data_IF_202570757344
#
_entry.id   IF_202570757344
#
_cell.length_a   1.000
_cell.length_b   1.000
_cell.length_c   1.000
_cell.angle_alpha   90.00
_cell.angle_beta   90.00
_cell.angle_gamma   90.00
#
_symmetry.space_group_name_H-M   'P 1'
#
loop_
_entity.id
_entity.type
_entity.pdbx_description
1 polymer ?
#
# COMPACT_ATOMS: atom_id res chain seq x y z
N UNK A 1 -48.57 -20.31 30.90
CA UNK A 1 -47.56 -21.16 29.96
C UNK A 1 -47.59 -19.97 28.27
N UNK A 2 -48.15 -19.65 28.17
CA UNK A 2 -47.93 -18.53 26.84
C UNK A 2 -47.54 -17.03 27.33
N UNK A 3 -47.46 -16.93 28.10
CA UNK A 3 -46.39 -15.82 28.73
C UNK A 3 -45.25 -16.25 28.66
N UNK A 4 -44.30 -17.65 28.99
CA UNK A 4 -43.03 -17.90 29.32
C UNK A 4 -42.96 -18.02 27.45
N UNK A 5 -43.63 -18.34 26.93
CA UNK A 5 -43.45 -18.59 25.17
C UNK A 5 -43.25 -17.50 24.70
N UNK A 6 -43.73 -16.43 24.91
CA UNK A 6 -43.82 -15.07 24.02
C UNK A 6 -42.48 -14.41 24.73
N UNK A 7 -42.18 -14.60 25.74
CA UNK A 7 -41.05 -14.05 26.23
C UNK A 7 -39.29 -14.76 25.86
N UNK A 8 -39.83 -16.31 25.50
CA UNK A 8 -38.41 -16.65 24.85
C UNK A 8 -38.71 -16.78 23.30
N UNK A 9 -39.29 -15.95 22.64
CA UNK A 9 -39.63 -15.57 21.36
C UNK A 9 -39.51 -13.92 21.05
N UNK A 10 -39.63 -13.36 22.20
CA UNK A 10 -38.91 -12.19 22.10
C UNK A 10 -37.42 -11.83 22.11
N UNK A 11 -36.86 -12.88 23.79
CA UNK A 11 -35.72 -12.85 23.46
C UNK A 11 -34.81 -13.18 22.47
N UNK A 12 -34.82 -14.36 22.06
CA UNK A 12 -34.63 -14.84 20.87
C UNK A 12 -33.96 -14.01 19.77
N UNK A 13 -35.42 -13.01 19.32
CA UNK A 13 -35.39 -11.93 18.40
C UNK A 13 -34.30 -10.82 18.70
N UNK A 14 -34.39 -10.70 19.88
CA UNK A 14 -33.23 -9.75 20.23
C UNK A 14 -31.83 -10.05 20.51
N UNK A 15 -31.62 -11.40 21.01
CA UNK A 15 -30.36 -11.99 20.79
C UNK A 15 -29.86 -12.10 18.60
N UNK A 16 -31.20 -12.39 18.12
CA UNK A 16 -30.63 -12.43 16.49
C UNK A 16 -30.55 -11.14 16.16
N UNK A 17 -31.13 -9.88 16.89
CA UNK A 17 -30.45 -8.58 15.93
C UNK A 17 -28.88 -8.16 16.70
N UNK A 18 -28.89 -8.30 17.91
CA UNK A 18 -27.73 -8.31 18.61
C UNK A 18 -26.54 -8.87 17.74
N UNK A 19 -26.21 -10.11 17.67
CA UNK A 19 -25.75 -11.09 16.42
C UNK A 19 -25.38 -10.36 15.53
N UNK A 20 -26.66 -9.35 14.59
CA UNK A 20 -26.40 -9.21 13.25
C UNK A 20 -26.18 -7.77 13.54
N UNK A 21 -26.19 -7.01 14.59
CA UNK A 21 -25.56 -5.61 14.41
C UNK A 21 -23.80 -5.94 14.96
N UNK A 22 -24.06 -6.69 15.81
CA UNK A 22 -22.28 -6.94 16.38
C UNK A 22 -21.76 -7.29 14.78
N UNK A 23 -21.61 -8.32 14.06
CA UNK A 23 -21.20 -8.67 13.07
C UNK A 23 -21.33 -7.30 11.86
N UNK A 24 -22.10 -6.23 12.14
CA UNK A 24 -22.36 -5.42 10.99
C UNK A 24 -21.37 -3.62 11.51
N UNK A 25 -21.19 -4.29 12.84
CA UNK A 25 -20.08 -3.34 13.33
C UNK A 25 -18.62 -3.75 13.10
N UNK A 26 -18.63 -4.66 13.74
CA UNK A 26 -17.28 -5.51 12.78
C UNK A 26 -16.95 -5.41 10.99
N UNK A 27 -17.84 -5.50 10.33
CA UNK A 27 -17.47 -5.28 9.40
C UNK A 27 -17.39 -3.73 9.02
N UNK A 28 -17.93 -2.57 9.50
CA UNK A 28 -17.53 -1.22 9.25
C UNK A 28 -16.23 -0.75 9.91
N UNK A 29 -15.78 -1.49 11.25
CA UNK A 29 -14.48 -0.72 11.40
C UNK A 29 -13.67 -1.45 11.11
N UNK A 30 -13.51 -3.15 10.39
CA UNK A 30 -12.76 -3.21 9.07
C UNK A 30 -12.18 -2.78 7.97
N UNK A 31 -13.36 -2.63 7.31
CA UNK A 31 -13.40 -1.10 6.13
C UNK A 31 -12.96 0.19 6.49
N UNK A 32 -13.27 0.54 7.41
CA UNK A 32 -12.51 1.62 8.06
C UNK A 32 -10.98 1.98 8.08
N UNK A 33 -10.56 0.38 8.82
CA UNK A 33 -9.34 0.18 9.27
C UNK A 33 -8.41 -0.09 7.58
N UNK A 34 -9.35 -0.74 6.97
CA UNK A 34 -8.49 -0.73 5.61
C UNK A 34 -8.41 0.13 4.74
N UNK A 35 -9.56 1.19 4.90
CA UNK A 35 -9.62 2.60 4.38
C UNK A 35 -8.42 3.49 4.47
N UNK A 36 -7.72 3.68 5.74
CA UNK A 36 -6.81 4.14 6.45
C UNK A 36 -5.65 3.65 6.15
N UNK A 37 -5.63 2.68 6.45
CA UNK A 37 -4.16 2.11 5.81
C UNK A 37 -3.79 2.07 4.46
N UNK A 38 -5.07 1.78 3.16
CA UNK A 38 -4.89 1.91 2.18
C UNK A 38 -4.39 3.23 1.59
N UNK A 39 -4.75 4.25 2.23
CA UNK A 39 -5.19 6.01 2.10
C UNK A 39 -3.66 6.23 2.39
N UNK A 40 -3.21 6.29 3.54
CA UNK A 40 -1.93 6.30 3.77
C UNK A 40 -0.55 6.05 2.99
N UNK A 41 -1.02 4.83 3.11
CA UNK A 41 -0.18 3.99 2.00
C UNK A 41 0.12 4.57 0.68
N UNK A 42 -1.00 5.04 -0.10
CA UNK A 42 -1.28 5.58 -1.50
C UNK A 42 -0.25 7.02 -1.37
N UNK A 43 -1.13 7.63 -0.15
CA UNK A 43 -0.03 9.07 0.06
C UNK A 43 0.98 9.35 -0.44
N UNK A 44 1.44 8.41 1.16
CA UNK A 44 3.18 8.11 0.74
C UNK A 44 3.85 7.65 -0.49
N UNK A 45 2.71 6.84 -1.04
CA UNK A 45 3.45 6.23 -2.60
C UNK A 45 3.37 7.13 -4.00
N UNK A 46 2.66 8.15 -3.90
CA UNK A 46 2.25 9.00 -4.48
C UNK A 46 3.15 10.22 -4.19
N UNK A 47 3.48 10.72 -3.03
CA UNK A 47 4.61 11.50 -2.84
C UNK A 47 5.63 10.95 -3.09
N UNK A 48 6.62 9.46 -2.99
CA UNK A 48 7.76 9.32 -3.08
C UNK A 48 8.02 9.62 -4.83
N UNK A 49 6.97 8.96 -5.26
CA UNK A 49 6.85 8.78 -6.82
C UNK A 49 6.74 10.53 -8.01
N UNK A 50 6.52 11.48 -6.82
CA UNK A 50 6.25 12.38 -7.35
C UNK A 50 7.69 13.09 -7.75
N UNK A 51 8.45 13.11 -6.40
CA UNK A 51 10.03 13.48 -6.60
C UNK A 51 10.82 12.59 -7.40
N UNK A 52 10.37 11.65 -8.47
CA UNK A 52 11.48 11.02 -9.01
C UNK A 52 10.81 10.98 -10.48
N UNK A 53 12.05 10.71 -11.25
CA UNK A 53 11.62 11.14 -12.89
C UNK A 53 10.97 9.77 -13.64
N UNK A 54 10.11 10.20 -15.02
CA UNK A 54 9.34 8.83 -14.90
C UNK A 54 10.66 8.12 -16.00
N UNK A 55 11.66 8.71 -16.34
CA UNK A 55 13.01 7.31 -17.03
C UNK A 55 13.02 6.38 -16.14
N UNK A 56 13.20 7.07 -14.89
CA UNK A 56 13.70 6.11 -13.40
C UNK A 56 12.93 4.71 -12.84
N UNK A 57 11.91 4.90 -13.32
CA UNK A 57 10.33 4.04 -12.87
C UNK A 57 10.53 2.63 -13.55
N UNK A 58 10.70 1.51 -13.37
CA UNK A 58 10.30 0.23 -13.43
C UNK A 58 9.20 -0.14 -12.56
N UNK A 59 7.78 -0.81 -13.65
CA UNK A 59 6.63 -2.09 -13.29
C UNK A 59 6.80 -2.94 -13.26
N UNK A 60 6.55 -3.81 -12.98
CA UNK A 60 6.26 -5.50 -12.88
C UNK A 60 4.85 -5.45 -12.33
N UNK A 61 3.97 -6.73 -12.37
CA UNK A 61 2.93 -7.30 -11.58
C UNK A 61 3.37 -7.02 -10.04
N UNK A 62 1.91 -6.84 -9.33
CA UNK A 62 2.23 -6.22 -7.79
C UNK A 62 3.42 -5.32 -7.52
N UNK A 63 4.51 -4.91 -8.25
CA UNK A 63 5.19 -3.93 -7.89
C UNK A 63 5.65 -2.90 -8.72
N UNK A 64 6.47 -1.78 -8.30
CA UNK A 64 7.20 -0.55 -8.58
C UNK A 64 8.32 0.04 -7.88
N UNK A 65 9.36 0.14 -8.76
CA UNK A 65 10.58 0.26 -8.25
C UNK A 65 11.27 2.17 -9.07
N UNK A 66 11.52 2.56 -8.41
CA UNK A 66 11.87 4.06 -8.82
C UNK A 66 13.15 4.37 -8.22
N UNK A 67 13.99 5.88 -8.57
CA UNK A 67 14.93 5.93 -7.98
C UNK A 67 14.52 7.24 -6.80
N UNK A 68 14.89 7.60 -6.00
CA UNK A 68 14.90 8.71 -4.84
C UNK A 68 15.46 9.12 -4.83
N UNK A 69 15.68 11.12 -4.79
CA UNK A 69 17.16 11.95 -3.74
C UNK A 69 16.83 11.58 -2.76
N UNK A 70 16.01 10.69 -1.89
CA UNK A 70 15.79 10.86 -0.21
C UNK A 70 17.00 10.17 0.01
N UNK A 71 17.46 10.28 1.32
CA UNK A 71 18.39 9.28 1.78
C UNK A 71 17.86 8.83 3.05
N UNK A 72 18.77 8.16 4.19
CA UNK A 72 18.17 6.43 4.83
C UNK A 72 16.96 7.41 5.40
N UNK A 73 17.43 8.95 6.30
CA UNK A 73 16.40 9.40 7.29
C UNK A 73 15.37 9.99 6.59
N UNK A 74 15.39 10.33 5.04
CA UNK A 74 13.95 11.24 4.36
C UNK A 74 14.53 12.04 4.10
N UNK A 75 16.13 12.68 4.12
CA UNK A 75 15.80 13.83 3.77
C UNK A 75 16.49 13.88 1.88
N UNK A 76 16.15 14.88 1.31
CA UNK A 76 16.84 15.29 0.17
C UNK A 76 17.92 16.29 0.24
N UNK A 77 18.82 15.52 -0.50
CA UNK A 77 20.16 16.17 -0.66
C UNK A 77 20.69 16.72 -2.09
N UNK A 78 21.34 17.50 -1.84
CA UNK A 78 21.81 18.42 -2.61
C UNK A 78 23.71 18.73 -2.92
N UNK A 79 24.33 18.44 -4.03
CA UNK A 79 25.53 18.61 -3.94
C UNK A 79 25.87 20.22 -3.48
N UNK A 80 27.59 20.28 -3.49
CA UNK A 80 28.03 21.82 -3.32
C UNK A 80 27.49 22.54 -4.38
N UNK A 81 27.10 22.61 -5.40
CA UNK A 81 26.54 22.92 -6.71
C UNK A 81 25.59 23.67 -6.40
N UNK A 82 24.47 23.03 -5.54
CA UNK A 82 22.89 22.97 -4.87
C UNK A 82 22.33 22.01 -6.14
N UNK A 83 22.92 20.74 -6.94
CA UNK A 83 22.09 19.86 -7.77
C UNK A 83 21.42 18.46 -6.96
N UNK A 84 20.81 18.25 -7.61
CA UNK A 84 20.01 17.54 -6.20
C UNK A 84 20.65 16.04 -6.85
N UNK A 85 20.93 14.85 -5.67
CA UNK A 85 21.54 13.82 -5.01
C UNK A 85 20.81 12.95 -5.75
N UNK A 86 20.95 11.54 -6.14
CA UNK A 86 19.90 10.33 -6.22
C UNK A 86 20.29 9.45 -5.17
N UNK A 87 20.12 9.37 -4.17
CA UNK A 87 20.59 8.68 -2.84
C UNK A 87 20.19 6.86 -3.16
N UNK A 88 18.91 6.71 -3.47
CA UNK A 88 18.02 5.62 -2.70
C UNK A 88 17.02 5.09 -4.01
N UNK A 89 17.05 4.09 -4.21
CA UNK A 89 15.95 2.95 -4.81
C UNK A 89 14.89 2.65 -3.79
N UNK A 90 13.81 2.91 -4.10
CA UNK A 90 12.43 2.81 -3.40
C UNK A 90 11.45 1.31 -4.43
N UNK A 91 11.34 0.48 -3.62
CA UNK A 91 10.40 -1.17 -4.42
C UNK A 91 9.14 -0.64 -3.22
N UNK A 92 8.35 -0.96 -4.04
CA UNK A 92 7.11 -1.20 -3.60
C UNK A 92 6.46 -2.36 -4.34
N UNK A 93 5.75 -3.18 -3.52
CA UNK A 93 5.39 -4.59 -3.96
C UNK A 93 4.48 -5.02 -2.73
N UNK A 94 3.27 -6.16 -3.28
CA UNK A 94 2.35 -7.01 -2.54
C UNK A 94 3.13 -8.23 -2.41
N UNK A 95 3.20 -9.02 -1.18
CA UNK A 95 3.32 -10.01 -0.47
C UNK A 95 3.11 -10.66 0.53
N UNK A 96 3.21 -11.42 0.88
CA UNK A 96 2.21 -12.39 1.96
C UNK A 96 3.42 -12.33 3.16
N UNK A 97 3.06 -11.73 4.38
CA UNK A 97 3.58 -12.17 5.49
C UNK A 97 2.60 -12.66 6.63
N UNK A 98 2.91 -13.77 6.90
CA UNK A 98 2.39 -14.57 7.99
C UNK A 98 1.14 -14.90 7.63
N UNK A 99 0.92 -15.31 6.87
CA UNK A 99 -0.43 -15.42 5.70
C UNK A 99 -1.33 -14.41 5.63
N UNK A 100 -1.09 -13.35 5.94
CA UNK A 100 -1.77 -11.98 5.04
C UNK A 100 -0.73 -11.00 4.33
N UNK A 101 -1.85 -10.76 3.26
CA UNK A 101 -1.14 -9.85 1.68
C UNK A 101 -1.22 -8.53 2.47
N UNK A 102 0.26 -8.46 2.33
CA UNK A 102 0.43 -6.95 2.88
C UNK A 102 1.06 -6.07 1.53
N UNK A 103 0.96 -4.69 1.87
CA UNK A 103 2.02 -3.82 0.96
C UNK A 103 3.55 -3.30 1.79
N UNK A 104 4.60 -3.97 1.23
CA UNK A 104 5.92 -3.73 1.44
C UNK A 104 6.74 -2.81 0.85
N UNK A 105 7.69 -2.06 1.71
CA UNK A 105 8.42 -0.92 0.72
C UNK A 105 9.84 -2.04 1.24
N UNK A 106 10.84 -1.48 0.69
CA UNK A 106 12.02 -2.06 0.69
C UNK A 106 13.00 -1.11 0.08
N UNK A 107 14.11 0.03 0.13
CA UNK A 107 15.10 0.56 0.27
C UNK A 107 16.21 -0.30 -0.31
N UNK A 108 17.01 0.48 -1.16
CA UNK A 108 18.60 0.02 -1.30
C UNK A 108 19.27 1.12 -1.74
N UNK A 109 20.09 1.78 -1.16
CA UNK A 109 21.33 2.86 -1.39
C UNK A 109 21.70 2.81 -2.78
N UNK A 110 22.14 4.38 -3.69
CA UNK A 110 22.60 4.14 -4.98
C UNK A 110 23.71 4.37 -4.47
N UNK A 111 25.44 3.60 -4.50
CA UNK A 111 26.73 4.28 -3.74
C UNK A 111 27.44 3.97 -5.29
N UNK A 112 27.90 5.12 -5.94
CA UNK A 112 28.15 6.31 -5.16
C UNK A 112 26.72 7.36 -5.63
N UNK A 113 26.35 8.22 -4.74
CA UNK A 113 25.03 8.80 -5.22
C UNK A 113 25.62 9.36 -6.89
N UNK A 114 24.21 9.65 -7.45
CA UNK A 114 23.90 9.90 -8.78
C UNK A 114 23.33 11.43 -8.93
N UNK A 115 24.04 11.48 -9.68
CA UNK A 115 23.67 13.43 -10.36
C UNK A 115 22.40 13.40 -11.36
N UNK A 116 22.31 12.47 -11.70
CA UNK A 116 21.27 12.34 -12.66
C UNK A 116 20.21 11.03 -12.44
N UNK A 117 19.26 11.15 -12.40
CA UNK A 117 18.21 9.99 -12.03
C UNK A 117 18.87 8.39 -12.73
N UNK A 118 19.05 7.66 -11.98
CA UNK A 118 19.67 6.51 -12.85
C UNK A 118 18.66 5.57 -13.44
N UNK A 119 18.80 4.62 -13.91
CA UNK A 119 17.45 3.79 -14.33
C UNK A 119 17.37 3.05 -13.22
N UNK A 120 15.66 2.62 -13.02
CA UNK A 120 15.89 1.40 -11.81
C UNK A 120 16.24 0.20 -12.39
N UNK A 121 16.62 -0.95 -11.46
CA UNK A 121 17.01 -1.80 -11.74
C UNK A 121 15.92 -2.61 -11.39
N UNK A 122 15.38 -4.46 -12.15
CA UNK A 122 14.44 -5.02 -11.92
C UNK A 122 13.77 -4.82 -10.74
N UNK A 123 12.64 -4.97 -10.04
CA UNK A 123 11.97 -5.17 -9.37
C UNK A 123 12.51 -6.32 -8.55
N UNK A 124 12.20 -7.32 -9.05
CA UNK A 124 12.58 -9.21 -8.35
C UNK A 124 14.30 -8.49 -7.74
N UNK A 125 15.18 -7.59 -7.82
CA UNK A 125 16.34 -7.50 -7.74
C UNK A 125 16.11 -7.02 -5.96
N UNK A 126 15.23 -6.17 -5.71
CA UNK A 126 15.15 -5.42 -4.83
C UNK A 126 14.28 -6.62 -3.71
N UNK A 127 13.05 -6.80 -4.37
CA UNK A 127 12.16 -8.00 -3.88
C UNK A 127 12.66 -9.21 -3.36
N UNK A 128 13.59 -9.92 -3.84
CA UNK A 128 14.37 -10.96 -3.18
C UNK A 128 15.51 -10.48 -2.12
N UNK A 129 16.11 -9.59 -2.32
CA UNK A 129 17.25 -9.03 -1.24
C UNK A 129 16.77 -9.52 -0.14
N UNK A 130 17.43 -10.72 0.54
CA UNK A 130 17.36 -10.46 2.20
C UNK A 130 18.24 -9.30 3.00
N UNK A 131 18.87 -8.83 2.57
CA UNK A 131 19.81 -7.27 2.89
C UNK A 131 18.96 -6.08 2.86
N UNK A 132 18.22 -5.88 2.25
CA UNK A 132 17.52 -4.72 1.87
C UNK A 132 16.56 -4.58 2.99
N UNK A 133 16.34 -3.03 3.85
CA UNK A 133 15.37 -2.98 5.20
C UNK A 133 14.12 -2.92 4.31
N UNK A 134 12.85 -3.81 4.94
CA UNK A 134 12.21 -3.78 4.37
C UNK A 134 11.03 -3.20 5.18
N UNK A 135 9.64 -2.51 5.21
CA UNK A 135 8.80 -1.78 6.27
C UNK A 135 7.65 -2.18 5.31
N UNK A 136 6.71 -2.38 6.40
CA UNK A 136 5.70 -2.65 5.94
C UNK A 136 4.43 -1.63 6.22
N UNK A 137 3.67 -1.23 4.50
CA UNK A 137 3.51 0.22 4.23
C UNK A 137 1.77 0.17 4.48
N UNK A 138 0.90 -1.31 4.26
CA UNK A 138 -0.46 -1.64 4.53
C UNK A 138 -0.60 -2.58 4.58
N UNK A 139 -1.50 -3.34 5.20
CA UNK A 139 -2.51 -4.39 5.46
C UNK A 139 -3.28 -4.75 4.40
N UNK A 140 -3.38 -5.93 4.44
CA UNK A 140 -4.73 -6.86 3.87
C UNK A 140 -5.00 -6.03 2.20
N UNK A 141 -3.83 -5.56 1.43
CA UNK A 141 -3.38 -5.53 0.50
C UNK A 141 -3.24 -6.63 -0.83
N UNK A 142 -4.44 -6.57 -1.89
CA UNK A 142 -4.23 -7.98 -2.85
C UNK A 142 -3.59 -7.61 -3.92
N UNK A 143 -3.60 -6.65 -4.35
CA UNK A 143 -2.89 -6.06 -5.84
C UNK A 143 -2.46 -4.41 -5.71
N UNK A 144 -1.38 -4.43 -6.47
CA UNK A 144 -0.94 -3.12 -6.48
C UNK A 144 -0.52 -2.87 -8.36
N UNK A 145 -1.06 -2.29 -8.72
CA UNK A 145 -0.77 -2.10 -10.28
C UNK A 145 -0.33 -0.74 -10.72
N UNK A 146 0.46 -0.65 -11.59
CA UNK A 146 1.05 0.81 -11.66
C UNK A 146 1.17 0.56 -13.21
N UNK A 147 0.38 1.75 -14.29
CA UNK A 147 0.22 1.41 -15.69
C UNK A 147 1.34 2.81 -16.12
N UNK A 148 2.38 2.74 -16.71
CA UNK A 148 3.30 3.58 -17.01
C UNK A 148 3.29 3.57 -18.44
N UNK A 149 2.20 2.92 -19.15
CA UNK A 149 2.06 3.62 -20.84
C UNK A 149 1.00 4.69 -20.87
N UNK A 150 0.66 4.89 -19.89
CA UNK A 150 -0.10 6.77 -19.72
C UNK A 150 0.64 7.52 -19.13
N UNK A 151 0.10 9.06 -19.90
CA UNK A 151 0.78 10.20 -19.10
C UNK A 151 -0.50 10.92 -18.79
N UNK A 152 -0.51 11.56 -17.49
CA UNK A 152 0.27 10.66 -16.27
C UNK A 152 0.25 9.53 -16.34
N UNK A 153 1.32 8.84 -15.29
CA UNK A 153 0.84 7.18 -14.86
C UNK A 153 0.07 7.02 -13.60
N UNK A 154 -0.80 6.40 -14.28
CA UNK A 154 -1.81 5.68 -12.92
C UNK A 154 -1.23 4.49 -12.10
N UNK A 155 -1.72 4.59 -10.77
CA UNK A 155 -1.43 3.88 -9.62
C UNK A 155 -2.69 3.38 -9.42
N UNK A 156 -2.89 1.83 -9.19
CA UNK A 156 -4.17 1.50 -8.33
C UNK A 156 -3.76 0.39 -7.30
N UNK A 157 -4.36 0.58 -6.09
CA UNK A 157 -4.30 -0.23 -5.35
C UNK A 157 -5.39 -1.01 -5.14
N UNK A 158 -5.49 -2.04 -4.40
CA UNK A 158 -6.38 -3.11 -3.98
C UNK A 158 -6.45 -3.49 -2.93
N UNK A 159 -7.61 -3.52 -2.21
CA UNK A 159 -7.54 -4.30 -0.68
C UNK A 159 -8.60 -5.17 -0.46
N UNK A 160 -8.80 -5.77 0.41
CA UNK A 160 -9.69 -6.82 0.97
C UNK A 160 -9.80 -7.19 2.27
N UNK A 161 -10.87 -7.29 3.16
CA UNK A 161 -10.96 -7.49 4.41
C UNK A 161 -12.17 -9.04 4.44
N UNK A 162 -12.21 -9.61 5.27
CA UNK A 162 -13.05 -10.72 5.57
C UNK A 162 -13.42 -10.46 7.39
N UNK A 163 -14.94 -10.15 7.07
CA UNK A 163 -15.55 -9.99 8.43
C UNK A 163 -16.15 -10.89 9.08
N UNK A 164 -16.27 -11.33 10.35
CA UNK A 164 -17.47 -12.34 10.82
C UNK A 164 -18.54 -12.94 9.83
N UNK A 165 -18.30 -14.30 9.33
CA UNK A 165 -19.67 -14.62 9.01
C UNK A 165 -19.12 -14.72 7.51
N UNK A 166 -17.62 -14.68 7.10
CA UNK A 166 -17.15 -14.94 5.54
C UNK A 166 -17.47 -13.39 4.81
N UNK A 167 -17.72 -12.63 4.81
CA UNK A 167 -18.66 -11.71 4.61
C UNK A 167 -16.88 -10.81 3.99
N UNK A 168 -16.85 -11.26 2.59
CA UNK A 168 -15.34 -10.22 2.38
C UNK A 168 -16.16 -9.06 1.51
N UNK A 169 -15.05 -7.49 1.70
CA UNK A 169 -15.27 -6.19 1.17
C UNK A 169 -14.15 -6.33 0.91
N UNK A 170 -14.00 -5.64 -0.99
CA UNK A 170 -13.48 -5.37 -2.06
C UNK A 170 -13.29 -3.38 -1.63
N UNK A 171 -11.70 -3.04 -1.77
CA UNK A 171 -12.08 -1.79 -1.73
C UNK A 171 -10.72 -1.31 -3.02
N UNK A 172 -11.10 -0.50 -3.64
CA UNK A 172 -10.19 0.21 -4.89
C UNK A 172 -10.02 1.35 -4.84
N UNK A 173 -8.33 1.80 -4.89
CA UNK A 173 -8.13 3.06 -4.76
C UNK A 173 -7.57 3.58 -6.21
N UNK A 174 -7.37 4.79 -7.30
CA UNK A 174 -6.85 4.79 -8.28
C UNK A 174 -6.20 6.02 -8.40
N UNK A 175 -5.59 6.85 -8.87
CA UNK A 175 -4.84 7.71 -8.71
C UNK A 175 -3.71 8.17 -10.08
N UNK A 176 -3.75 8.94 -10.85
CA UNK A 176 -2.89 9.90 -11.24
C UNK A 176 -1.77 10.44 -10.71
N UNK A 177 -0.52 9.98 -11.12
CA UNK A 177 1.01 10.73 -10.52
C UNK A 177 1.51 11.15 -12.10
N UNK A 178 1.63 12.74 -11.08
CA UNK A 178 2.33 14.04 -12.04
C UNK A 178 3.92 13.69 -11.89
N UNK A 179 4.58 13.45 -12.68
CA UNK A 179 6.29 13.96 -12.28
C UNK A 179 6.62 14.92 -12.17
N UNK A 180 7.54 15.82 -11.35
CA UNK A 180 8.32 17.20 -11.47
C UNK A 180 9.26 16.68 -12.45
N UNK A 181 8.75 17.64 -13.63
CA UNK A 181 10.05 17.73 -14.59
C UNK A 181 10.84 18.95 -14.14
#
# INVERSE_FOLDING_TARGET
MISAALMLIILGLVMKLMVVGTNRLDLMEKKAELQREMSLAFVWMVREMRETDADSIQTQPDGVIFATPRNTDGDVLFDTAGRLLWHQYYCYYVDTVKGKSVLLRKSRSISPPAFSPPPAPPVDSLRLSTTAPTKIKARNIKALSVDSTVSPMELTLMGEVTARGDRTYGMELKTRVYFRN
#
